data_IF_706224197288
#
_entry.id   IF_706224197288
#
_cell.length_a   1.000
_cell.length_b   1.000
_cell.length_c   1.000
_cell.angle_alpha   90.00
_cell.angle_beta   90.00
_cell.angle_gamma   90.00
#
_symmetry.space_group_name_H-M   'P 1'
#
loop_
_entity.id
_entity.type
_entity.pdbx_description
1 polymer ?
#
# COMPACT_ATOMS: atom_id res chain seq x y z
N UNK A 1 10.82 12.17 -32.07
CA UNK A 1 9.64 11.11 -31.36
C UNK A 1 8.73 11.82 -30.84
N UNK A 2 7.45 12.22 -31.00
CA UNK A 2 6.53 12.97 -30.68
C UNK A 2 5.71 11.83 -29.44
N UNK A 3 5.51 12.26 -28.44
CA UNK A 3 5.25 11.54 -27.01
C UNK A 3 3.80 11.72 -27.51
N UNK A 4 2.72 10.99 -28.39
CA UNK A 4 1.69 11.24 -28.54
C UNK A 4 0.98 10.99 -27.01
N UNK A 5 -0.11 11.86 -26.83
CA UNK A 5 -1.31 11.87 -25.52
C UNK A 5 -1.27 11.22 -24.59
N UNK A 6 -0.53 10.72 -23.58
CA UNK A 6 -0.08 10.28 -22.01
C UNK A 6 -0.46 11.66 -21.00
N UNK A 7 -2.03 11.81 -20.39
CA UNK A 7 -2.16 12.98 -19.74
C UNK A 7 -0.62 13.02 -18.54
N UNK A 8 0.01 14.21 -18.27
CA UNK A 8 0.73 14.66 -17.42
C UNK A 8 0.61 14.07 -16.37
N UNK A 9 -0.85 13.98 -15.57
CA UNK A 9 -1.30 13.86 -14.34
C UNK A 9 -2.13 12.30 -14.44
N UNK A 10 -2.36 11.45 -13.58
CA UNK A 10 -2.98 10.54 -13.17
C UNK A 10 -4.19 10.86 -13.16
N UNK A 11 -5.51 10.31 -14.53
CA UNK A 11 -6.47 10.96 -14.60
C UNK A 11 -7.59 9.83 -14.66
N UNK A 12 -8.71 9.67 -13.87
CA UNK A 12 -9.82 8.49 -13.75
C UNK A 12 -8.54 7.19 -12.88
N UNK A 13 -9.00 5.98 -13.41
CA UNK A 13 -8.96 4.47 -12.91
C UNK A 13 -7.77 3.71 -12.89
N UNK A 14 -6.60 4.92 -13.63
CA UNK A 14 -4.96 3.71 -13.74
C UNK A 14 -4.62 3.98 -12.62
N UNK A 15 -3.97 2.51 -11.82
CA UNK A 15 -3.29 2.15 -11.15
C UNK A 15 -2.20 2.94 -10.84
N UNK A 16 -2.63 3.72 -9.57
CA UNK A 16 -1.04 4.59 -9.21
C UNK A 16 -0.12 3.79 -8.58
N UNK A 17 0.85 2.92 -9.47
CA UNK A 17 1.74 1.87 -8.84
C UNK A 17 2.77 1.21 -10.68
N UNK A 18 2.49 1.95 -11.76
CA UNK A 18 3.16 1.63 -13.02
C UNK A 18 4.45 2.42 -13.39
N UNK A 19 4.61 3.04 -12.10
CA UNK A 19 5.73 4.16 -12.45
C UNK A 19 6.99 2.79 -12.02
N UNK A 20 7.69 2.19 -13.15
CA UNK A 20 8.82 1.16 -12.27
C UNK A 20 10.19 2.08 -12.55
N UNK A 21 10.92 1.53 -11.48
CA UNK A 21 12.64 1.62 -11.36
C UNK A 21 12.20 2.82 -10.10
N UNK A 22 11.50 3.22 -9.35
CA UNK A 22 11.61 3.75 -7.96
C UNK A 22 12.06 2.77 -6.56
N UNK A 23 12.11 1.25 -6.27
CA UNK A 23 11.97 0.91 -5.38
C UNK A 23 12.66 1.01 -4.42
N UNK A 24 12.55 0.98 -3.24
CA UNK A 24 13.58 1.49 -2.10
C UNK A 24 13.84 0.26 -1.11
N UNK A 25 15.13 0.31 -1.03
CA UNK A 25 15.84 -0.42 -0.19
C UNK A 25 15.74 -0.19 0.80
N UNK A 26 15.06 -0.68 2.16
CA UNK A 26 15.11 -0.43 3.23
C UNK A 26 16.58 -1.29 4.54
N UNK A 27 17.75 -0.92 5.04
CA UNK A 27 18.02 -1.45 5.67
C UNK A 27 18.01 -0.97 7.36
N UNK A 28 17.88 -1.81 7.92
CA UNK A 28 17.88 -2.51 9.79
C UNK A 28 19.06 -1.55 9.86
N UNK A 29 18.87 -0.95 11.24
CA UNK A 29 20.41 -0.87 11.79
C UNK A 29 20.15 -1.83 13.04
N UNK A 30 19.48 -2.47 13.21
CA UNK A 30 19.64 -3.75 14.31
C UNK A 30 19.59 -4.59 13.96
N UNK A 31 20.12 -6.04 14.58
CA UNK A 31 20.14 -7.59 14.37
C UNK A 31 19.38 -8.29 14.57
N UNK A 32 18.59 -9.12 14.08
CA UNK A 32 17.50 -10.23 14.18
C UNK A 32 17.39 -10.66 15.60
N UNK A 33 16.16 -10.94 16.00
CA UNK A 33 15.29 -11.43 15.02
C UNK A 33 14.58 -10.45 14.40
N UNK A 34 14.40 -9.93 12.94
CA UNK A 34 13.40 -9.03 12.55
C UNK A 34 11.84 -9.73 12.14
N UNK A 35 10.80 -8.59 12.31
CA UNK A 35 10.65 -7.85 12.81
C UNK A 35 10.32 -8.50 14.03
N UNK A 36 10.48 -7.15 15.86
CA UNK A 36 9.82 -7.33 16.71
C UNK A 36 8.28 -7.73 16.26
N UNK A 37 7.86 -8.85 16.97
CA UNK A 37 6.41 -9.41 16.93
C UNK A 37 5.32 -7.99 16.81
N UNK A 38 4.49 -7.72 15.95
CA UNK A 38 3.44 -6.82 16.83
C UNK A 38 3.04 -7.34 18.03
N UNK A 39 3.66 -6.64 19.32
CA UNK A 39 3.49 -6.75 20.56
C UNK A 39 1.94 -6.37 20.71
N UNK A 40 1.75 -6.21 20.14
CA UNK A 40 0.06 -4.99 20.67
C UNK A 40 -1.00 -5.44 19.47
N UNK A 41 -2.23 -6.54 19.68
CA UNK A 41 -3.04 -6.01 18.95
C UNK A 41 -3.63 -4.75 18.36
N UNK A 42 -4.32 -4.96 17.10
CA UNK A 42 -4.67 -3.42 16.52
C UNK A 42 -5.57 -2.94 17.83
N UNK A 43 -5.56 -1.61 17.87
CA UNK A 43 -6.36 -0.90 18.72
C UNK A 43 -8.28 -0.91 17.97
N UNK A 44 -9.20 -1.00 19.40
CA UNK A 44 -10.47 -1.22 18.73
C UNK A 44 -10.84 -0.19 17.97
N UNK A 45 -11.43 -0.51 16.73
CA UNK A 45 -11.76 0.55 16.14
C UNK A 45 -13.89 0.79 16.75
N UNK A 46 -14.28 1.75 16.75
CA UNK A 46 -16.19 1.76 16.32
C UNK A 46 -16.35 1.01 15.00
N UNK A 47 -17.23 0.27 14.88
CA UNK A 47 -18.36 0.00 14.30
C UNK A 47 -18.16 0.61 12.56
N UNK A 48 -18.42 1.98 12.64
CA UNK A 48 -18.64 2.75 12.03
C UNK A 48 -17.26 3.11 11.28
N UNK A 49 -16.38 3.37 11.75
CA UNK A 49 -15.37 3.58 11.59
C UNK A 49 -14.80 3.03 10.96
N UNK A 50 -14.88 0.80 11.51
CA UNK A 50 -13.81 -0.03 10.58
C UNK A 50 -14.77 -0.31 9.38
N UNK A 51 -16.25 0.14 9.07
CA UNK A 51 -16.96 -0.37 7.37
C UNK A 51 -16.23 1.00 6.65
N UNK A 52 -15.55 2.52 7.19
CA UNK A 52 -15.33 3.25 6.18
C UNK A 52 -13.91 2.73 6.12
N UNK A 53 -12.80 2.16 7.00
CA UNK A 53 -11.66 2.06 6.46
C UNK A 53 -11.54 0.75 6.07
N UNK A 54 -12.69 0.07 5.83
CA UNK A 54 -12.58 -1.34 4.88
C UNK A 54 -12.63 -1.01 3.42
N UNK A 55 -14.02 0.19 3.45
CA UNK A 55 -14.07 0.63 1.76
C UNK A 55 -12.72 1.29 1.25
N UNK A 56 -11.95 2.26 1.87
CA UNK A 56 -10.47 2.90 1.63
C UNK A 56 -9.54 1.50 1.32
N UNK A 57 -9.70 0.48 2.48
CA UNK A 57 -8.52 -0.37 1.87
C UNK A 57 -8.74 -1.20 0.75
N UNK A 58 -10.32 -1.30 0.71
CA UNK A 58 -10.45 -1.90 -0.67
C UNK A 58 -9.98 -1.37 -1.99
N UNK A 59 -10.11 -0.11 -2.17
CA UNK A 59 -10.06 0.82 -3.02
C UNK A 59 -8.32 0.88 -3.06
N UNK A 60 -7.58 0.91 -2.08
CA UNK A 60 -6.08 0.39 -2.34
C UNK A 60 -5.48 -0.43 -2.54
N UNK A 61 -6.55 -2.09 -1.89
CA UNK A 61 -6.60 -3.15 -2.62
C UNK A 61 -6.30 -3.44 -4.17
N UNK A 62 -7.40 -2.48 -4.86
CA UNK A 62 -7.68 -2.15 -6.09
C UNK A 62 -6.77 -1.97 -6.90
N UNK A 63 -6.35 -1.25 -6.46
CA UNK A 63 -5.15 -0.26 -6.86
C UNK A 63 -3.84 -0.06 -6.85
N UNK A 64 -3.33 -1.58 -5.99
CA UNK A 64 -1.95 -2.48 -6.39
C UNK A 64 -1.47 -1.89 -5.28
N UNK A 65 -1.72 -0.69 -4.49
CA UNK A 65 -0.90 0.27 -3.71
C UNK A 65 -0.88 -0.53 -1.87
N UNK A 66 -1.51 -1.10 -1.90
CA UNK A 66 -1.51 -2.51 -0.80
C UNK A 66 -1.64 -4.03 -0.98
N UNK A 67 -1.07 -4.43 -0.29
CA UNK A 67 -1.34 -6.34 -0.68
C UNK A 67 -1.32 -6.67 0.60
N UNK A 68 -1.86 -7.96 0.09
CA UNK A 68 -2.15 -9.14 2.06
C UNK A 68 -0.60 -10.15 1.98
N UNK A 69 0.11 -9.18 3.46
CA UNK A 69 1.06 -10.20 3.63
C UNK A 69 0.64 -10.57 4.71
N UNK A 70 1.71 -11.91 4.48
CA UNK A 70 1.32 -13.53 5.58
C UNK A 70 2.45 -14.06 5.82
N UNK A 71 2.44 -14.54 6.77
CA UNK A 71 2.65 -16.22 6.40
C UNK A 71 1.53 -17.34 5.79
N UNK A 72 1.80 -18.12 5.15
CA UNK A 72 0.90 -19.89 4.61
C UNK A 72 0.40 -20.34 6.23
#
# INVERSE_FOLDING_TARGET
MQRKNRPEFPIGEEPLGKIRGHDIELHLDVERPYPPMLRRPPYPTILETRKEIEKHINELLYMDFIRKIGHN
#
